data_IF_121139453804
#
_entry.id   IF_121139453804
#
_cell.length_a   1.000
_cell.length_b   1.000
_cell.length_c   1.000
_cell.angle_alpha   90.00
_cell.angle_beta   90.00
_cell.angle_gamma   90.00
#
_symmetry.space_group_name_H-M   'P 1'
#
loop_
_entity.id
_entity.type
_entity.pdbx_description
1 polymer ?
#
# COMPACT_ATOMS: atom_id res chain seq x y z
N UNK A 1 44.12 30.82 -50.35
CA UNK A 1 44.40 31.76 -51.93
C UNK A 1 42.66 31.81 -52.27
N UNK A 2 42.42 33.09 -52.62
CA UNK A 2 41.04 33.50 -53.90
C UNK A 2 39.65 32.96 -53.86
N UNK A 3 39.29 33.63 -53.54
CA UNK A 3 38.27 34.87 -54.08
C UNK A 3 37.15 33.52 -55.38
N UNK A 4 35.94 34.44 -54.20
CA UNK A 4 35.23 35.10 -55.95
C UNK A 4 33.68 35.18 -55.74
N UNK A 5 33.02 36.21 -56.15
CA UNK A 5 31.46 36.09 -55.79
C UNK A 5 31.46 36.48 -57.72
N UNK A 6 29.93 36.40 -58.41
CA UNK A 6 29.32 37.52 -59.02
C UNK A 6 28.25 37.03 -58.48
N UNK A 7 27.07 38.50 -58.29
CA UNK A 7 26.61 39.17 -58.62
C UNK A 7 25.66 38.84 -60.06
N UNK A 8 24.31 39.30 -60.19
CA UNK A 8 23.53 39.88 -61.36
C UNK A 8 22.24 39.77 -60.34
N UNK A 9 21.18 40.75 -60.29
CA UNK A 9 20.93 41.43 -61.29
C UNK A 9 19.23 41.72 -61.42
N UNK A 10 18.25 42.55 -61.75
CA UNK A 10 16.87 42.48 -62.07
C UNK A 10 15.42 42.25 -61.41
N UNK A 11 15.10 43.32 -60.78
CA UNK A 11 14.10 44.35 -60.97
C UNK A 11 13.02 43.68 -61.64
N UNK A 12 11.81 43.88 -61.41
CA UNK A 12 10.76 44.76 -61.73
C UNK A 12 9.43 45.33 -60.94
N UNK A 13 9.04 46.25 -60.19
CA UNK A 13 7.48 46.86 -60.04
C UNK A 13 6.42 46.46 -60.01
N UNK A 14 5.46 46.76 -59.27
CA UNK A 14 4.22 46.92 -59.03
C UNK A 14 3.36 45.69 -58.49
N UNK A 15 2.08 45.58 -57.75
CA UNK A 15 0.89 46.60 -57.44
C UNK A 15 0.68 46.87 -55.89
N UNK A 16 0.16 48.69 -55.66
CA UNK A 16 -0.02 48.49 -54.88
C UNK A 16 -1.76 48.74 -54.98
N UNK A 17 -2.57 47.65 -54.37
CA UNK A 17 -4.11 47.66 -53.80
C UNK A 17 -4.15 47.54 -52.80
N UNK A 18 -4.72 48.44 -51.93
CA UNK A 18 -5.40 47.90 -50.45
C UNK A 18 -6.70 47.90 -50.58
N UNK A 19 -6.84 46.37 -49.67
CA UNK A 19 -7.96 46.23 -49.70
C UNK A 19 -8.19 45.96 -47.63
N UNK A 20 -8.78 47.01 -47.09
CA UNK A 20 -9.05 46.33 -45.83
C UNK A 20 -10.21 45.76 -45.53
N UNK A 21 -9.90 44.67 -44.94
CA UNK A 21 -11.03 44.48 -43.88
C UNK A 21 -10.26 43.34 -42.36
N UNK A 22 -11.43 43.90 -41.22
CA UNK A 22 -11.55 43.77 -39.72
C UNK A 22 -11.15 42.47 -39.77
N UNK A 23 -10.21 41.90 -38.59
CA UNK A 23 -10.68 40.47 -37.63
C UNK A 23 -9.66 40.70 -36.65
N UNK A 24 -10.23 41.02 -35.39
CA UNK A 24 -9.54 41.58 -33.91
C UNK A 24 -9.22 40.08 -33.30
N UNK A 25 -8.25 40.59 -32.54
CA UNK A 25 -7.90 39.73 -31.32
C UNK A 25 -6.40 39.57 -31.13
N UNK A 26 -6.43 40.64 -30.16
CA UNK A 26 -5.01 40.72 -29.26
C UNK A 26 -5.63 39.35 -28.12
N UNK A 27 -4.55 38.65 -27.98
CA UNK A 27 -4.25 38.06 -26.79
C UNK A 27 -2.67 37.88 -26.50
N UNK A 28 -2.28 38.78 -25.67
CA UNK A 28 -0.80 38.25 -25.19
C UNK A 28 -0.99 36.96 -24.06
N UNK A 29 0.02 36.34 -24.38
CA UNK A 29 0.42 35.30 -23.76
C UNK A 29 0.61 35.89 -21.82
N UNK A 30 -0.09 34.94 -21.14
CA UNK A 30 0.93 35.37 -19.73
C UNK A 30 1.62 33.26 -19.34
N UNK A 31 2.70 33.88 -19.04
CA UNK A 31 3.55 31.98 -18.14
C UNK A 31 3.39 32.49 -16.83
N UNK A 32 2.70 31.56 -16.54
CA UNK A 32 2.97 30.84 -14.90
C UNK A 32 2.05 29.22 -14.79
N UNK A 33 3.08 28.64 -14.48
CA UNK A 33 3.60 27.73 -13.20
C UNK A 33 2.64 27.70 -12.27
N UNK A 34 2.36 26.39 -11.64
CA UNK A 34 1.44 26.40 -10.88
C UNK A 34 0.51 24.39 -10.72
N UNK A 35 1.74 24.10 -9.74
CA UNK A 35 1.24 23.09 -9.04
C UNK A 35 -0.64 22.47 -8.64
N UNK A 36 -1.50 21.65 -9.56
CA UNK A 36 -2.50 21.26 -8.80
C UNK A 36 -2.90 20.01 -8.94
N UNK A 37 -1.95 19.34 -7.57
CA UNK A 37 -2.21 17.74 -7.27
C UNK A 37 -2.33 18.00 -5.26
N UNK A 38 -3.47 17.79 -4.92
CA UNK A 38 -3.30 17.55 -3.51
C UNK A 38 -4.89 17.54 -2.67
N UNK A 39 -6.02 17.93 -3.38
CA UNK A 39 -7.70 18.09 -2.97
C UNK A 39 -8.22 16.92 -3.42
N UNK A 40 -7.67 16.17 -4.24
CA UNK A 40 -9.02 15.16 -4.57
C UNK A 40 -8.14 13.55 -4.44
N UNK A 41 -6.96 13.75 -3.95
CA UNK A 41 -6.62 12.16 -3.55
C UNK A 41 -6.83 11.97 -1.93
N UNK A 42 -7.12 13.14 -1.49
CA UNK A 42 -7.07 12.53 0.50
C UNK A 42 -8.34 12.76 0.27
N UNK A 43 -9.24 12.49 -0.53
CA UNK A 43 -10.74 11.97 0.08
C UNK A 43 -11.27 10.81 -0.60
N UNK A 44 -9.92 10.12 -1.47
CA UNK A 44 -10.67 8.66 -1.58
C UNK A 44 -9.58 7.66 -0.78
N UNK A 45 -8.92 8.28 0.21
CA UNK A 45 -8.07 7.43 1.38
C UNK A 45 -8.95 7.04 2.84
N UNK A 46 -10.09 7.86 3.20
CA UNK A 46 -10.80 7.73 4.07
C UNK A 46 -12.31 8.31 3.77
N UNK A 47 -12.99 7.69 4.51
CA UNK A 47 -14.75 7.95 4.39
C UNK A 47 -14.62 9.24 4.54
N UNK A 48 -15.55 10.09 4.72
CA UNK A 48 -16.52 11.23 5.26
C UNK A 48 -16.42 11.38 6.78
N UNK A 49 -16.66 9.94 7.58
CA UNK A 49 -16.36 9.62 9.09
C UNK A 49 -14.95 9.28 9.55
N UNK A 50 -14.10 9.48 8.77
CA UNK A 50 -13.04 9.77 9.10
C UNK A 50 -12.65 7.72 8.85
N UNK A 51 -12.85 7.32 8.74
CA UNK A 51 -12.55 5.50 8.62
C UNK A 51 -12.00 5.30 7.71
N UNK A 52 -10.63 4.71 7.59
CA UNK A 52 -9.85 4.15 6.59
C UNK A 52 -10.25 3.51 5.47
N UNK A 53 -10.42 4.09 4.01
CA UNK A 53 -10.70 2.88 3.06
C UNK A 53 -9.68 2.12 2.61
N UNK A 54 -9.89 0.32 2.62
CA UNK A 54 -9.28 -0.34 1.88
C UNK A 54 -9.50 -1.12 1.22
N UNK A 55 -8.31 -1.39 0.17
CA UNK A 55 -8.78 -2.53 -1.13
C UNK A 55 -9.07 -4.41 -0.59
N UNK A 56 -8.93 -4.91 -1.65
CA UNK A 56 -9.13 -6.68 -0.84
C UNK A 56 -7.83 -7.08 -0.34
N UNK A 57 -6.84 -5.71 -0.98
CA UNK A 57 -5.25 -6.22 -0.69
C UNK A 57 -4.39 -4.66 -0.04
N UNK A 58 -3.69 -5.02 1.06
CA UNK A 58 -3.36 -3.71 1.62
C UNK A 58 -1.14 -3.97 1.73
N UNK A 59 -0.80 -3.16 2.06
CA UNK A 59 0.74 -3.18 2.76
C UNK A 59 0.22 -2.94 4.25
N UNK A 60 0.99 -3.98 4.91
CA UNK A 60 1.12 -3.86 6.50
C UNK A 60 2.36 -3.58 6.92
N UNK A 61 3.02 -2.51 7.74
CA UNK A 61 4.12 -2.88 8.46
C UNK A 61 3.43 -3.65 10.21
N UNK A 62 4.30 -4.53 10.78
CA UNK A 62 4.44 -4.94 11.40
C UNK A 62 6.03 -4.38 12.55
N UNK A 63 5.60 -4.28 13.45
CA UNK A 63 6.62 -3.57 14.44
C UNK A 63 7.50 -4.42 14.79
N UNK A 64 8.86 -4.63 14.20
CA UNK A 64 10.14 -5.50 14.37
C UNK A 64 10.81 -6.32 13.31
N UNK A 65 9.43 -6.30 12.30
CA UNK A 65 10.10 -7.28 10.74
C UNK A 65 10.92 -6.53 9.93
N UNK A 66 11.07 -4.95 10.41
CA UNK A 66 12.03 -4.14 9.02
C UNK A 66 11.39 -3.49 7.90
N UNK A 67 10.46 -3.94 6.98
CA UNK A 67 9.29 -4.14 6.08
C UNK A 67 7.87 -4.28 6.09
N UNK A 68 7.31 -3.67 5.22
CA UNK A 68 6.19 -4.02 4.82
C UNK A 68 5.65 -4.95 4.20
N UNK A 69 4.90 -5.57 5.08
CA UNK A 69 4.13 -7.37 3.46
C UNK A 69 2.87 -6.68 2.95
N UNK A 70 2.78 -7.85 2.42
CA UNK A 70 1.20 -7.88 1.56
C UNK A 70 0.30 -8.57 2.47
N UNK A 71 -0.86 -8.26 2.85
CA UNK A 71 -2.14 -8.39 3.63
C UNK A 71 -2.66 -8.59 2.54
N UNK A 72 -4.03 -9.85 2.55
CA UNK A 72 -5.26 -9.86 2.43
C UNK A 72 -5.82 -9.28 3.04
N UNK A 73 -7.17 -8.70 2.98
CA UNK A 73 -8.21 -7.94 3.57
C UNK A 73 -9.53 -8.98 3.84
N UNK A 74 -9.49 -9.58 4.86
CA UNK A 74 -10.74 -10.62 4.86
C UNK A 74 -11.52 -10.52 5.80
N UNK A 75 -12.58 -10.01 5.17
CA UNK A 75 -14.08 -10.25 5.60
C UNK A 75 -14.67 -10.99 6.27
N UNK A 76 -14.36 -12.58 5.89
CA UNK A 76 -14.78 -13.68 6.18
C UNK A 76 -13.98 -14.16 7.62
N UNK A 77 -13.46 -13.71 7.70
CA UNK A 77 -11.82 -13.58 8.95
C UNK A 77 -12.33 -12.98 10.62
N UNK A 78 -12.41 -13.71 11.71
CA UNK A 78 -12.89 -12.91 12.61
C UNK A 78 -12.07 -12.04 13.51
N UNK A 79 -10.70 -12.74 13.09
CA UNK A 79 -8.80 -12.68 14.32
C UNK A 79 -8.14 -13.16 12.72
N UNK A 80 -7.10 -11.74 12.68
CA UNK A 80 -5.90 -11.73 12.14
C UNK A 80 -4.79 -12.91 12.26
N UNK A 81 -4.15 -13.56 11.18
CA UNK A 81 -3.13 -13.92 11.06
C UNK A 81 -2.04 -13.78 10.72
N UNK A 82 -0.82 -14.07 11.04
CA UNK A 82 0.45 -14.22 10.18
C UNK A 82 0.44 -16.23 9.45
N UNK A 83 0.98 -15.90 8.20
CA UNK A 83 1.74 -17.25 8.06
C UNK A 83 3.23 -16.97 8.68
N UNK A 84 3.57 -18.07 10.04
CA UNK A 84 4.59 -18.13 10.48
C UNK A 84 5.73 -19.19 10.46
N UNK A 85 6.78 -19.25 9.85
CA UNK A 85 8.09 -20.49 9.41
C UNK A 85 8.62 -20.03 10.85
N UNK A 86 9.67 -21.24 11.12
CA UNK A 86 10.34 -21.34 12.48
C UNK A 86 10.04 -21.17 14.03
N UNK A 87 8.36 -21.37 14.03
CA UNK A 87 7.70 -21.10 15.26
C UNK A 87 8.39 -22.24 16.33
N UNK A 88 8.72 -21.42 17.59
CA UNK A 88 8.85 -21.83 18.49
C UNK A 88 8.64 -21.19 19.68
N UNK A 89 7.99 -22.18 20.82
CA UNK A 89 7.10 -21.39 21.80
C UNK A 89 8.27 -22.00 23.19
N UNK A 90 8.62 -21.18 23.91
CA UNK A 90 8.82 -21.30 25.45
C UNK A 90 8.33 -20.29 26.26
N UNK A 91 8.76 -20.64 27.81
CA UNK A 91 8.31 -20.40 28.93
C UNK A 91 9.38 -19.33 29.31
N UNK A 92 9.52 -18.19 29.60
CA UNK A 92 10.00 -16.95 30.36
C UNK A 92 9.39 -16.52 31.44
N UNK A 93 9.61 -17.17 32.84
CA UNK A 93 9.30 -16.67 34.28
C UNK A 93 7.59 -16.97 33.81
N UNK A 94 7.39 -17.91 33.55
CA UNK A 94 5.72 -18.20 34.04
C UNK A 94 4.93 -17.70 32.62
N UNK A 95 5.16 -17.12 31.87
CA UNK A 95 4.77 -16.44 30.75
C UNK A 95 5.47 -17.46 29.45
N UNK A 96 4.24 -17.76 28.63
CA UNK A 96 4.66 -18.46 27.11
C UNK A 96 5.11 -17.16 26.58
N UNK A 97 6.19 -17.07 25.48
CA UNK A 97 6.65 -16.28 24.51
C UNK A 97 6.75 -17.69 23.50
N UNK A 98 6.98 -17.02 22.27
CA UNK A 98 6.68 -17.65 20.67
C UNK A 98 7.36 -16.78 19.72
N UNK A 99 8.83 -17.44 18.96
CA UNK A 99 9.59 -16.63 18.52
C UNK A 99 9.46 -17.36 16.65
N UNK A 100 9.04 -16.59 15.90
CA UNK A 100 8.97 -17.21 14.79
C UNK A 100 9.63 -16.37 13.64
N UNK A 101 9.19 -16.48 12.42
CA UNK A 101 9.68 -15.29 11.20
C UNK A 101 8.65 -15.88 10.59
N UNK A 102 8.71 -14.21 9.73
CA UNK A 102 7.35 -14.77 8.67
C UNK A 102 8.42 -14.81 7.18
N UNK A 103 7.91 -16.23 6.45
CA UNK A 103 8.88 -16.12 4.97
C UNK A 103 7.59 -15.56 4.00
N UNK A 104 8.22 -15.23 3.04
CA UNK A 104 7.72 -14.41 2.04
C UNK A 104 8.32 -14.36 0.77
N UNK A 105 8.11 -15.02 -0.84
CA UNK A 105 8.21 -14.55 -1.94
C UNK A 105 10.28 -14.90 -1.98
N UNK A 106 10.35 -16.21 -1.02
CA UNK A 106 11.79 -16.77 -0.55
C UNK A 106 12.49 -16.10 -0.04
N UNK A 107 12.33 -15.08 0.74
CA UNK A 107 12.93 -14.38 2.07
C UNK A 107 11.86 -14.73 3.50
N UNK A 108 13.21 -14.94 4.52
CA UNK A 108 12.58 -14.78 5.82
C UNK A 108 12.75 -13.30 6.56
N UNK A 109 12.22 -12.61 7.17
CA UNK A 109 11.90 -11.98 8.33
C UNK A 109 13.02 -12.02 9.07
N UNK A 110 13.38 -11.14 10.05
CA UNK A 110 14.31 -11.16 11.58
C UNK A 110 13.42 -11.71 12.28
N UNK A 111 13.39 -12.33 13.45
CA UNK A 111 13.33 -12.96 14.18
C UNK A 111 12.32 -12.49 14.84
N UNK A 112 11.11 -12.13 14.84
CA UNK A 112 10.31 -11.87 16.77
C UNK A 112 10.20 -12.63 17.48
N UNK A 113 10.11 -11.99 18.38
CA UNK A 113 10.03 -13.01 19.59
C UNK A 113 8.54 -12.00 20.55
N UNK A 114 7.19 -12.35 20.41
CA UNK A 114 6.42 -11.71 21.23
C UNK A 114 5.64 -12.62 22.37
N UNK A 115 5.12 -12.18 23.65
CA UNK A 115 4.39 -12.88 24.77
C UNK A 115 3.00 -13.66 23.94
N UNK A 116 2.56 -15.04 24.33
CA UNK A 116 1.65 -15.53 23.95
C UNK A 116 0.21 -15.28 24.67
N UNK A 117 -0.66 -14.67 24.44
CA UNK A 117 -1.76 -13.74 24.96
C UNK A 117 -2.93 -14.76 25.20
N UNK A 118 -2.96 -16.29 24.11
CA UNK A 118 -3.41 -16.83 24.56
C UNK A 118 -3.41 -18.19 23.38
N UNK A 119 -3.61 -19.36 23.72
CA UNK A 119 -3.93 -20.66 22.85
C UNK A 119 -5.04 -20.99 22.34
N UNK A 120 -5.52 -20.63 20.70
CA UNK A 120 -6.44 -21.21 20.36
C UNK A 120 -6.25 -22.48 19.78
N UNK A 121 -7.53 -23.54 19.99
CA UNK A 121 -7.91 -24.83 19.66
C UNK A 121 -8.42 -24.36 17.91
N UNK A 122 -7.93 -24.76 16.70
CA UNK A 122 -8.17 -24.66 15.25
C UNK A 122 -8.68 -26.17 15.10
N UNK A 123 -10.11 -26.35 15.05
CA UNK A 123 -10.25 -27.94 14.42
C UNK A 123 -10.05 -28.08 13.01
N UNK A 124 -9.13 -28.64 12.38
CA UNK A 124 -8.64 -29.20 10.96
C UNK A 124 -10.05 -29.68 10.32
N UNK A 125 -10.34 -29.37 9.60
CA UNK A 125 -11.37 -29.92 8.60
C UNK A 125 -11.23 -31.55 8.33
N UNK A 126 -10.27 -31.81 8.02
CA UNK A 126 -8.97 -33.02 7.47
C UNK A 126 -8.60 -33.93 8.40
N UNK A 127 -8.72 -33.71 9.86
CA UNK A 127 -8.32 -34.68 10.71
C UNK A 127 -9.05 -34.44 11.78
N UNK A 128 -9.00 -35.54 12.99
CA UNK A 128 -9.54 -35.56 14.17
C UNK A 128 -9.20 -34.88 15.45
N UNK A 129 -7.65 -33.99 14.54
CA UNK A 129 -6.92 -33.28 15.48
C UNK A 129 -7.29 -31.96 15.75
N UNK A 130 -6.90 -31.35 16.66
CA UNK A 130 -6.87 -29.74 17.28
C UNK A 130 -5.48 -29.23 16.85
N UNK A 131 -5.50 -28.62 16.12
CA UNK A 131 -3.96 -27.67 16.37
C UNK A 131 -4.15 -26.60 17.18
N UNK A 132 -2.92 -26.28 18.20
CA UNK A 132 -2.95 -24.65 19.25
C UNK A 132 -2.39 -24.29 18.14
N UNK A 133 -2.85 -23.03 18.43
CA UNK A 133 -2.09 -21.92 17.49
C UNK A 133 -1.74 -20.57 18.78
N UNK A 134 -0.49 -20.15 19.12
CA UNK A 134 -0.30 -18.95 19.96
C UNK A 134 -0.90 -17.66 18.98
N UNK A 135 -1.90 -16.80 20.21
CA UNK A 135 -2.12 -15.84 19.15
C UNK A 135 -1.38 -14.67 20.09
N UNK A 136 -0.69 -13.60 19.53
CA UNK A 136 0.36 -12.80 19.66
C UNK A 136 -0.41 -11.52 19.26
N UNK A 137 -0.06 -10.28 19.86
CA UNK A 137 -0.38 -8.96 19.72
C UNK A 137 0.54 -8.12 18.94
N UNK A 138 0.58 -7.67 17.49
CA UNK A 138 1.44 -6.71 17.24
C UNK A 138 1.20 -5.32 16.49
N UNK A 139 1.95 -4.54 17.07
CA UNK A 139 1.87 -3.08 16.34
C UNK A 139 1.77 -2.98 15.24
N UNK A 140 1.20 -2.64 14.26
CA UNK A 140 0.92 -2.57 13.06
C UNK A 140 0.48 -0.88 12.66
N UNK A 141 0.49 -0.66 11.38
CA UNK A 141 0.65 0.45 10.45
C UNK A 141 -0.13 -0.18 9.03
N UNK A 142 -0.86 0.78 8.57
CA UNK A 142 -1.30 1.07 7.82
C UNK A 142 -1.96 2.37 6.96
N UNK A 143 -1.10 2.84 5.81
CA UNK A 143 -0.77 4.34 5.48
C UNK A 143 -0.80 5.30 7.16
N UNK A 144 -2.19 5.65 8.07
CA UNK A 144 -1.57 6.83 8.55
C UNK A 144 -2.42 6.12 9.86
N UNK A 145 -3.11 5.09 9.82
CA UNK A 145 -3.59 4.42 10.86
C UNK A 145 -2.45 3.17 11.59
N UNK A 146 -1.70 3.33 13.25
CA UNK A 146 -1.35 2.87 13.64
C UNK A 146 -2.32 2.05 14.99
N UNK A 147 -2.27 0.82 15.28
CA UNK A 147 -2.94 0.47 16.28
C UNK A 147 -2.02 -1.06 16.33
N UNK A 148 -2.97 -1.41 17.28
CA UNK A 148 -2.74 -2.88 17.75
C UNK A 148 -3.40 -3.92 17.67
N UNK A 149 -3.09 -5.13 17.04
CA UNK A 149 -3.99 -6.15 16.64
C UNK A 149 -3.52 -7.51 16.84
N UNK A 150 -4.73 -8.59 17.49
CA UNK A 150 -4.24 -10.01 17.76
C UNK A 150 -3.52 -10.57 16.13
N UNK A 151 -2.94 -11.41 16.13
CA UNK A 151 -2.85 -12.51 15.19
C UNK A 151 -2.74 -13.93 15.76
N UNK A 152 -3.31 -14.78 14.96
CA UNK A 152 -3.02 -16.16 15.31
C UNK A 152 -1.94 -16.43 14.25
N UNK A 153 -0.99 -17.15 14.93
CA UNK A 153 0.30 -18.02 14.23
C UNK A 153 -0.07 -19.11 13.72
N UNK A 154 0.50 -19.89 12.39
CA UNK A 154 0.53 -20.77 11.84
C UNK A 154 1.60 -21.42 10.69
N UNK A 155 1.48 -22.48 10.39
CA UNK A 155 2.38 -22.23 9.13
C UNK A 155 1.62 -22.31 7.75
N UNK A 156 1.78 -21.17 7.01
CA UNK A 156 0.79 -21.40 5.96
C UNK A 156 1.52 -20.82 4.38
N UNK A 157 2.31 -21.07 4.39
CA UNK A 157 3.68 -21.29 3.43
C UNK A 157 3.37 -21.44 2.42
N UNK A 158 1.61 -22.43 2.20
CA UNK A 158 1.62 -22.50 0.90
C UNK A 158 0.10 -21.14 0.26
N UNK A 159 0.16 -20.21 1.06
CA UNK A 159 -1.04 -18.81 0.78
C UNK A 159 -0.17 -18.04 0.10
N UNK A 160 -0.67 -17.24 -0.77
CA UNK A 160 -0.12 -16.11 -1.11
C UNK A 160 0.27 -14.89 -0.50
N UNK A 161 -0.55 -14.80 0.66
CA UNK A 161 -0.68 -13.71 1.29
C UNK A 161 0.93 -13.94 2.70
N UNK A 162 1.09 -13.89 3.20
CA UNK A 162 1.66 -13.88 4.39
C UNK A 162 1.02 -13.32 5.95
N UNK A 163 0.45 -12.06 5.59
CA UNK A 163 -0.59 -11.66 6.66
C UNK A 163 -2.08 -11.69 6.13
N UNK A 164 -3.50 -12.16 6.92
CA UNK A 164 -4.64 -11.88 6.82
C UNK A 164 -4.97 -11.05 7.59
N UNK A 165 -5.76 -10.26 7.37
CA UNK A 165 -6.48 -8.92 8.01
C UNK A 165 -7.85 -9.26 8.53
N UNK A 166 -7.78 -9.70 9.20
CA UNK A 166 -9.13 -10.17 9.85
C UNK A 166 -10.50 -8.59 10.23
N UNK A 167 -11.82 -9.18 10.59
CA UNK A 167 -12.71 -7.85 11.24
C UNK A 167 -12.26 -7.16 12.26
N UNK A 168 -12.17 -8.55 13.31
CA UNK A 168 -11.09 -7.58 14.79
C UNK A 168 -10.30 -6.45 14.57
N UNK A 169 -9.14 -6.20 13.43
CA UNK A 169 -8.90 -4.94 13.25
C UNK A 169 -9.86 -3.87 12.49
N UNK A 170 -10.54 -4.35 11.28
CA UNK A 170 -10.83 -2.98 10.64
C UNK A 170 -12.50 -2.69 10.91
N UNK A 171 -13.20 -3.59 11.72
CA UNK A 171 -14.47 -3.25 11.93
C UNK A 171 -15.37 -1.55 12.45
N UNK A 172 -14.44 -1.35 13.45
CA UNK A 172 -14.51 -0.03 14.08
C UNK A 172 -13.27 0.97 13.12
N UNK A 173 -12.97 1.17 12.97
CA UNK A 173 -11.64 2.08 11.92
C UNK A 173 -11.36 1.97 9.90
N UNK A 174 -11.92 1.38 9.70
CA UNK A 174 -12.14 0.92 7.74
C UNK A 174 -13.25 0.38 7.76
N UNK A 175 -13.20 0.59 6.30
CA UNK A 175 -14.45 0.43 5.04
C UNK A 175 -13.47 -0.30 4.17
N UNK A 176 -13.90 -1.27 3.09
CA UNK A 176 -13.08 -2.38 2.73
C UNK A 176 -13.92 -2.13 1.01
N UNK A 177 -13.30 -1.48 0.25
CA UNK A 177 -13.71 -1.85 -1.03
C UNK A 177 -13.10 -2.74 -2.16
N UNK A 178 -14.01 -3.67 -2.13
CA UNK A 178 -12.77 -4.74 -3.02
C UNK A 178 -12.63 -4.38 -4.38
N UNK A 179 -13.11 -3.37 -5.07
CA UNK A 179 -12.58 -2.89 -6.28
C UNK A 179 -11.13 -2.31 -6.14
N UNK A 180 -10.90 -2.07 -5.20
CA UNK A 180 -9.36 -1.59 -5.14
C UNK A 180 -8.20 -2.23 -4.72
N UNK A 181 -6.98 -2.06 -4.66
CA UNK A 181 -6.05 -2.84 -3.89
C UNK A 181 -4.42 -1.71 -3.48
N UNK A 182 -4.00 -1.60 -2.18
CA UNK A 182 -2.82 -1.33 -2.45
C UNK A 182 -3.72 0.65 -2.00
N UNK A 183 -4.51 1.34 -1.72
CA UNK A 183 -5.40 1.96 -1.47
C UNK A 183 -4.26 3.03 -0.67
N UNK A 184 -3.80 2.23 0.12
CA UNK A 184 -2.61 3.30 1.36
C UNK A 184 -1.37 2.98 1.22
N UNK A 185 -0.66 4.32 1.28
CA UNK A 185 0.77 4.44 1.17
C UNK A 185 1.37 3.52 2.38
N UNK A 186 2.37 2.90 0.83
CA UNK A 186 3.44 2.05 1.56
C UNK A 186 4.26 2.25 2.35
N UNK A 187 4.28 1.93 3.98
CA UNK A 187 5.28 2.37 5.19
C UNK A 187 6.58 1.96 5.06
N UNK A 188 7.31 2.55 5.35
CA UNK A 188 8.71 1.68 5.50
C UNK A 188 8.78 1.17 6.65
#
# INVERSE_FOLDING_TARGET
>A
MKSSRPFIFLAIAGVLTACINIQTGVHSEPKASGKSESTHEVDMLKTPDGKLVLGEKEWVHIAGLGESYKARVDTGATTSSISAVDIETFDKNGQDFVRFRIAHEGEKSPVLTLPVQRWVRIKQSSQDSYQRRAVVEGDIQIGDLKTKTEFTLADRSHLTFPVLLGRSFFRDVAVVDVSKKYVQKKVK
#
